data_IF_865585388124
#
_entry.id   IF_865585388124
#
_cell.length_a   1.000
_cell.length_b   1.000
_cell.length_c   1.000
_cell.angle_alpha   90.00
_cell.angle_beta   90.00
_cell.angle_gamma   90.00
#
_symmetry.space_group_name_H-M   'P 1'
#
loop_
_entity.id
_entity.type
_entity.pdbx_description
1 polymer ?
#
# COMPACT_ATOMS: atom_id res chain seq x y z
N UNK A 1 -8.13 7.10 -26.59
CA UNK A 1 -8.65 7.03 -26.07
C UNK A 1 -8.37 7.39 -24.78
N UNK A 2 -8.75 8.41 -23.98
CA UNK A 2 -8.55 8.83 -22.94
C UNK A 2 -8.61 7.91 -21.45
N UNK A 3 -7.44 7.69 -21.15
CA UNK A 3 -7.94 6.34 -19.96
C UNK A 3 -8.55 7.08 -18.65
N UNK A 4 -9.78 6.30 -18.09
CA UNK A 4 -10.15 7.45 -16.89
C UNK A 4 -8.90 6.61 -15.29
N UNK A 5 -8.49 7.85 -15.21
CA UNK A 5 -7.02 7.47 -14.26
C UNK A 5 -8.26 7.70 -12.56
N UNK A 6 -8.15 6.47 -11.96
CA UNK A 6 -8.17 6.35 -10.96
C UNK A 6 -7.18 7.19 -10.18
N UNK A 7 -7.37 7.47 -9.13
CA UNK A 7 -6.65 8.37 -8.76
C UNK A 7 -5.47 7.38 -7.56
N UNK A 8 -6.13 6.13 -7.34
CA UNK A 8 -4.72 5.33 -7.12
C UNK A 8 -5.71 3.78 -7.47
N UNK A 9 -4.71 2.81 -7.51
CA UNK A 9 -4.68 1.50 -7.56
C UNK A 9 -4.36 0.46 -6.81
N UNK A 10 -5.01 -0.65 -6.32
CA UNK A 10 -4.42 -1.47 -5.46
C UNK A 10 -4.67 -2.77 -5.85
N UNK A 11 -3.65 -3.29 -5.75
CA UNK A 11 -2.99 -4.61 -5.69
C UNK A 11 -2.49 -5.34 -4.32
N UNK A 12 -3.00 -6.87 -4.49
CA UNK A 12 -2.56 -7.44 -3.07
C UNK A 12 -2.10 -9.07 -4.27
N UNK A 13 -0.88 -9.04 -3.44
CA UNK A 13 -0.43 -10.58 -3.81
C UNK A 13 -0.50 -10.92 -2.45
N UNK A 14 -1.68 -12.48 -2.45
CA UNK A 14 -2.08 -13.11 -1.59
C UNK A 14 -0.87 -14.56 -1.45
N UNK A 15 -0.08 -14.61 -1.96
CA UNK A 15 0.95 -15.82 -2.17
C UNK A 15 2.02 -15.05 -1.06
N UNK A 16 2.53 -13.93 -1.87
CA UNK A 16 3.70 -12.79 -1.13
C UNK A 16 3.54 -12.00 -0.14
N UNK A 17 2.01 -12.34 0.82
CA UNK A 17 1.46 -11.42 1.16
C UNK A 17 1.94 -9.64 1.05
N UNK A 18 1.79 -9.35 0.08
CA UNK A 18 2.15 -8.05 -0.16
C UNK A 18 0.90 -7.08 -0.76
N UNK A 19 0.68 -6.39 0.17
CA UNK A 19 0.12 -5.31 -0.69
C UNK A 19 0.17 -4.03 -1.37
N UNK A 20 0.79 -3.63 -2.16
CA UNK A 20 0.50 -2.17 -3.12
C UNK A 20 -0.75 -1.27 -3.42
N UNK A 21 -0.25 -0.22 -3.11
CA UNK A 21 -0.90 0.94 -3.29
C UNK A 21 -0.32 2.13 -4.41
N UNK A 22 -1.04 1.82 -5.90
CA UNK A 22 -0.44 2.59 -6.78
C UNK A 22 -0.83 4.03 -7.01
N UNK A 23 -0.32 5.30 -7.25
CA UNK A 23 -1.13 6.62 -7.13
C UNK A 23 -0.71 7.23 -8.64
N UNK A 24 -1.42 7.58 -9.92
CA UNK A 24 -1.59 8.08 -10.69
C UNK A 24 -1.07 7.34 -11.68
N UNK A 25 0.01 7.87 -12.51
CA UNK A 25 0.79 6.89 -13.89
C UNK A 25 2.36 6.86 -12.68
N UNK A 26 2.46 5.69 -13.39
CA UNK A 26 3.90 4.94 -13.40
C UNK A 26 5.14 6.17 -13.20
N UNK A 27 5.66 5.72 -12.61
CA UNK A 27 7.10 6.56 -12.72
C UNK A 27 7.49 5.90 -13.75
N UNK A 28 8.51 7.18 -14.77
CA UNK A 28 9.06 6.39 -15.88
C UNK A 28 10.32 5.56 -15.77
N UNK A 29 11.07 7.08 -14.32
CA UNK A 29 12.50 6.35 -13.30
C UNK A 29 12.14 6.65 -12.25
N UNK A 30 11.65 5.09 -11.35
CA UNK A 30 11.36 5.70 -9.96
C UNK A 30 12.73 5.08 -9.14
N UNK A 31 12.84 5.46 -7.62
CA UNK A 31 13.51 5.10 -6.82
C UNK A 31 13.10 4.20 -5.47
N UNK A 32 12.92 3.14 -5.45
CA UNK A 32 12.49 2.31 -4.08
C UNK A 32 13.17 2.03 -2.93
N UNK A 33 12.84 2.47 -1.68
CA UNK A 33 13.20 2.57 -0.58
C UNK A 33 12.13 1.54 0.35
N UNK A 34 13.11 1.14 1.31
CA UNK A 34 12.74 0.53 2.34
C UNK A 34 12.90 1.46 3.62
N UNK A 35 11.49 2.52 3.82
CA UNK A 35 11.44 2.93 4.78
C UNK A 35 11.28 2.51 6.14
N UNK A 36 10.70 1.88 6.46
CA UNK A 36 10.55 0.62 7.44
C UNK A 36 10.72 -0.80 7.20
N UNK A 37 10.73 -1.57 8.32
CA UNK A 37 11.10 -3.12 8.00
C UNK A 37 9.68 -3.53 7.31
N UNK A 38 9.63 -3.89 5.97
CA UNK A 38 8.31 -4.49 4.95
C UNK A 38 7.60 -3.19 4.61
N UNK A 39 8.00 -2.22 4.40
CA UNK A 39 7.29 -0.80 3.87
C UNK A 39 8.60 -0.13 3.05
N UNK A 40 7.78 -0.12 1.63
CA UNK A 40 8.39 0.38 0.63
C UNK A 40 7.82 1.24 0.17
N UNK A 41 8.73 2.58 -0.37
CA UNK A 41 8.28 3.91 -1.10
C UNK A 41 8.98 3.85 -1.96
N UNK A 42 7.96 3.81 -3.24
CA UNK A 42 8.59 4.52 -4.66
C UNK A 42 8.39 5.64 -5.20
N UNK A 43 9.27 6.69 -5.13
CA UNK A 43 9.29 7.96 -5.70
C UNK A 43 10.12 7.97 -7.14
N UNK A 44 8.86 8.90 -8.23
CA UNK A 44 9.91 9.27 -9.08
C UNK A 44 10.94 10.22 -9.05
N UNK A 45 12.07 9.97 -10.18
CA UNK A 45 13.70 10.75 -9.86
C UNK A 45 13.04 11.78 -9.62
N UNK A 46 12.17 12.63 -10.71
CA UNK A 46 12.16 13.86 -11.88
C UNK A 46 11.33 15.09 -10.41
N UNK A 47 10.10 14.37 -10.22
CA UNK A 47 8.98 15.46 -9.34
C UNK A 47 9.31 14.97 -7.98
N UNK A 48 9.46 13.87 -7.60
CA UNK A 48 9.32 13.16 -6.20
C UNK A 48 8.84 12.98 -5.88
N UNK A 49 7.26 12.59 -6.20
CA UNK A 49 6.37 12.26 -6.03
C UNK A 49 6.04 10.66 -5.61
N UNK A 50 5.29 10.08 -4.57
CA UNK A 50 5.32 8.88 -4.47
C UNK A 50 4.31 8.27 -5.26
N UNK A 51 4.75 7.35 -6.10
CA UNK A 51 3.99 6.35 -7.13
C UNK A 51 3.52 4.97 -6.73
N UNK A 52 4.19 4.60 -5.44
CA UNK A 52 3.85 3.01 -4.70
C UNK A 52 4.21 3.51 -3.55
N UNK A 53 3.05 2.66 -2.60
CA UNK A 53 3.34 1.94 -1.39
C UNK A 53 3.33 0.86 -1.15
N UNK A 54 4.24 -0.24 -1.08
CA UNK A 54 4.25 -1.44 -1.00
C UNK A 54 4.55 -1.86 0.90
N UNK A 55 3.26 -2.89 1.20
CA UNK A 55 3.34 -3.32 2.26
C UNK A 55 3.64 -5.25 2.50
N UNK A 56 4.86 -5.76 3.34
CA UNK A 56 5.07 -7.13 3.11
C UNK A 56 4.38 -7.47 4.46
N UNK A 57 4.22 -8.42 4.73
CA UNK A 57 3.07 -9.12 5.58
C UNK A 57 1.99 -8.73 5.96
N UNK A 58 1.15 -8.26 5.66
CA UNK A 58 0.19 -7.26 5.08
C UNK A 58 -1.10 -7.77 6.21
N UNK A 59 -1.25 -9.19 5.80
CA UNK A 59 -2.47 -9.86 6.71
C UNK A 59 -2.14 -9.68 7.97
N UNK A 60 -0.60 -10.08 8.40
CA UNK A 60 -0.46 -10.14 9.74
C UNK A 60 -0.74 -8.58 10.53
N UNK A 61 -0.10 -7.66 9.86
CA UNK A 61 -0.16 -6.38 10.17
C UNK A 61 -1.75 -5.80 10.48
N UNK A 62 -2.38 -5.90 9.27
CA UNK A 62 -4.03 -6.17 9.58
C UNK A 62 -4.07 -6.67 10.80
N UNK A 63 -4.55 -7.94 11.04
CA UNK A 63 -4.77 -8.96 12.22
C UNK A 63 -4.46 -7.80 13.38
N UNK A 64 -2.88 -7.75 13.24
CA UNK A 64 -2.66 -7.07 14.76
C UNK A 64 -3.25 -5.74 15.27
N UNK A 65 -3.57 -4.75 14.13
CA UNK A 65 -3.99 -3.52 13.95
C UNK A 65 -5.24 -3.86 14.44
N UNK A 66 -6.30 -5.14 14.26
CA UNK A 66 -7.83 -4.94 14.54
C UNK A 66 -7.73 -5.91 16.11
N UNK A 67 -6.47 -6.24 16.98
CA UNK A 67 -6.53 -6.61 18.04
C UNK A 67 -6.42 -5.27 18.23
N UNK A 68 -5.27 -4.55 18.54
CA UNK A 68 -5.14 -3.38 19.11
C UNK A 68 -6.57 -2.35 19.47
N UNK A 69 -7.30 -2.07 18.48
CA UNK A 69 -8.11 -1.69 18.16
C UNK A 69 -9.05 -2.07 19.07
N UNK A 70 -9.37 -3.43 19.31
CA UNK A 70 -10.18 -3.70 20.08
C UNK A 70 -10.31 -3.84 21.50
N UNK A 71 -8.94 -3.78 21.62
CA UNK A 71 -8.48 -3.37 23.41
C UNK A 71 -8.40 -1.88 23.69
N UNK A 72 -8.84 -0.96 22.71
CA UNK A 72 -9.13 0.47 22.87
C UNK A 72 -10.50 0.66 22.59
N UNK A 73 -11.36 -0.03 22.58
CA UNK A 73 -12.71 -0.16 22.17
C UNK A 73 -13.26 0.99 21.09
N UNK A 74 -12.36 0.72 20.17
CA UNK A 74 -12.20 1.24 18.78
C UNK A 74 -12.29 0.33 17.52
N UNK A 75 -13.80 0.52 16.26
CA UNK A 75 -13.87 -0.37 15.68
C UNK A 75 -13.48 0.70 14.48
N UNK A 76 -12.21 0.02 13.75
CA UNK A 76 -12.41 0.82 12.27
C UNK A 76 -13.22 0.04 11.87
N UNK A 77 -14.17 -0.07 10.13
CA UNK A 77 -14.68 -0.51 9.53
C UNK A 77 -14.10 -1.36 8.07
N UNK A 78 -13.08 -1.55 8.70
CA UNK A 78 -11.19 -2.37 8.14
C UNK A 78 -12.34 -4.23 7.66
N UNK A 79 -12.87 -3.76 6.16
CA UNK A 79 -13.46 -4.92 5.42
C UNK A 79 -12.62 -5.12 5.14
N UNK A 80 -11.46 -6.40 5.01
CA UNK A 80 -10.28 -6.69 4.46
C UNK A 80 -11.45 -7.73 3.48
N UNK A 81 -11.53 -7.60 2.64
CA UNK A 81 -12.25 -8.90 1.68
C UNK A 81 -11.01 -9.43 1.20
N UNK A 82 -10.14 -10.44 1.06
CA UNK A 82 -9.78 -11.45 0.66
C UNK A 82 -10.19 -12.35 -0.17
#
# INVERSE_FOLDING_TARGET
>A
MKEEFNTYEVYYDEEGDFLEVSFGLSAQEGITEEIESGIFITRDIETKDIKNVGILDFKKRAVILKKVLEKINLRLPITVSI
#
